data_IF_924054845093
#
_entry.id   IF_924054845093
#
_cell.length_a   1.000
_cell.length_b   1.000
_cell.length_c   1.000
_cell.angle_alpha   90.00
_cell.angle_beta   90.00
_cell.angle_gamma   90.00
#
_symmetry.space_group_name_H-M   'P 1'
#
loop_
_entity.id
_entity.type
_entity.pdbx_description
1 polymer ?
#
# COMPACT_ATOMS: atom_id res chain seq x y z
N UNK A 1 -3.76 2.53 -5.83
CA UNK A 1 -2.78 3.19 -4.91
C UNK A 1 -2.12 2.26 -3.92
N UNK A 2 -0.69 2.85 -4.22
CA UNK A 2 0.23 2.66 -3.17
C UNK A 2 0.47 3.00 -2.02
N UNK A 3 0.27 1.98 -1.13
CA UNK A 3 0.35 3.14 0.57
C UNK A 3 1.18 2.51 0.96
N UNK A 4 2.47 3.01 2.24
CA UNK A 4 3.10 1.95 3.59
C UNK A 4 2.08 2.09 4.77
N UNK A 5 2.60 0.58 5.19
CA UNK A 5 1.54 -0.07 6.13
C UNK A 5 2.35 0.19 7.28
N UNK A 6 1.84 1.31 8.13
CA UNK A 6 2.33 1.80 9.31
C UNK A 6 1.62 2.13 10.56
N UNK A 7 -0.13 2.27 10.32
CA UNK A 7 -1.37 2.68 11.09
C UNK A 7 -2.01 1.00 11.72
N UNK A 8 -2.09 0.90 12.53
CA UNK A 8 -2.12 -0.84 13.22
C UNK A 8 -3.99 -1.12 13.09
N UNK A 9 -4.75 0.79 13.29
CA UNK A 9 -6.23 0.54 12.58
C UNK A 9 -6.60 1.51 11.61
N UNK A 10 -5.74 2.79 11.53
CA UNK A 10 -6.34 3.62 10.42
C UNK A 10 -5.85 3.52 9.37
N UNK A 11 -4.99 2.51 8.77
CA UNK A 11 -4.87 1.82 7.14
C UNK A 11 -6.01 1.64 6.32
N UNK A 12 -7.20 1.17 7.00
CA UNK A 12 -8.05 0.63 6.69
C UNK A 12 -8.75 1.55 6.15
N UNK A 13 -8.71 2.98 6.74
CA UNK A 13 -9.43 4.31 6.49
C UNK A 13 -9.05 5.33 6.00
N UNK A 14 -7.48 5.91 6.11
CA UNK A 14 -7.14 6.99 5.46
C UNK A 14 -6.90 6.56 3.94
N UNK A 15 -6.62 5.38 3.39
CA UNK A 15 -6.56 5.70 1.71
C UNK A 15 -7.88 6.09 1.71
N UNK A 16 -9.25 5.79 2.01
CA UNK A 16 -10.37 5.87 1.80
C UNK A 16 -10.63 7.33 1.66
N UNK A 17 -10.15 7.95 2.69
CA UNK A 17 -10.87 9.51 2.88
C UNK A 17 -10.89 10.80 1.50
N UNK A 18 -9.25 10.60 0.76
CA UNK A 18 -9.19 11.38 -0.17
C UNK A 18 -10.16 11.11 -2.05
N UNK A 19 -10.56 9.39 -1.59
CA UNK A 19 -11.41 8.82 -2.83
C UNK A 19 -12.73 8.91 -3.01
N UNK A 20 -13.46 9.24 -1.59
CA UNK A 20 -14.57 9.69 -1.41
C UNK A 20 -15.30 10.42 -2.07
N UNK A 21 -16.71 10.79 -2.74
CA UNK A 21 -17.31 9.55 -2.57
C UNK A 21 -17.38 8.08 -3.09
N UNK A 22 -16.44 7.50 -4.15
CA UNK A 22 -15.92 6.62 -4.79
C UNK A 22 -15.34 5.29 -3.59
N UNK A 23 -15.49 4.51 -4.27
CA UNK A 23 -15.26 3.59 -3.06
C UNK A 23 -13.96 3.31 -2.78
N UNK A 24 -12.88 2.47 -2.21
CA UNK A 24 -11.61 2.16 -1.99
C UNK A 24 -11.52 0.74 -1.78
N UNK A 25 -10.97 -0.32 -2.20
CA UNK A 25 -11.24 -1.75 -2.27
C UNK A 25 -9.25 -1.85 -2.04
N UNK A 26 -9.16 -3.23 -0.81
CA UNK A 26 -8.05 -3.34 -0.38
C UNK A 26 -7.42 -4.64 -0.82
N UNK A 27 -6.28 -5.19 -1.67
CA UNK A 27 -5.59 -6.31 -1.49
C UNK A 27 -5.37 -6.94 -0.16
N UNK A 28 -5.63 -7.74 0.13
CA UNK A 28 -5.01 -7.98 1.69
C UNK A 28 -4.89 -9.84 1.55
N UNK A 29 -3.66 -9.94 2.66
CA UNK A 29 -3.46 -11.71 2.99
C UNK A 29 -4.40 -12.26 2.77
N UNK A 30 -5.18 -13.58 2.34
CA UNK A 30 -6.29 -14.53 2.47
C UNK A 30 -6.70 -15.16 4.27
N UNK A 31 -5.27 -15.09 4.60
CA UNK A 31 -5.41 -14.98 6.52
C UNK A 31 -6.44 -13.62 6.87
N UNK A 32 -6.22 -12.54 6.44
CA UNK A 32 -7.18 -11.82 7.34
C UNK A 32 -8.61 -11.86 6.92
N UNK A 33 -9.23 -12.79 5.50
CA UNK A 33 -10.41 -12.86 5.55
C UNK A 33 -11.18 -14.07 6.06
N UNK A 34 -10.09 -15.09 6.73
CA UNK A 34 -10.89 -16.24 6.71
C UNK A 34 -10.55 -16.11 8.45
N UNK A 35 -10.64 -14.90 9.01
CA UNK A 35 -10.93 -14.97 10.37
C UNK A 35 -11.94 -15.17 10.81
N UNK A 36 -12.48 -15.99 12.11
CA UNK A 36 -14.26 -16.25 12.30
C UNK A 36 -14.04 -14.74 12.83
N UNK A 37 -15.92 -13.98 12.88
CA UNK A 37 -16.01 -13.11 12.85
C UNK A 37 -15.54 -12.07 12.35
N UNK A 38 -14.36 -12.00 12.18
CA UNK A 38 -13.64 -10.54 11.57
C UNK A 38 -13.65 -10.46 9.97
N UNK A 39 -13.32 -11.81 9.27
CA UNK A 39 -13.41 -11.82 7.97
C UNK A 39 -14.71 -11.00 7.33
N UNK A 40 -15.60 -12.00 7.26
CA UNK A 40 -17.19 -10.93 6.61
C UNK A 40 -16.81 -8.91 6.78
N UNK A 41 -16.60 -8.73 8.23
CA UNK A 41 -16.42 -7.41 8.44
C UNK A 41 -15.08 -6.56 7.31
N UNK A 42 -14.31 -7.40 7.22
CA UNK A 42 -13.10 -6.69 6.86
C UNK A 42 -13.54 -6.97 5.07
N UNK A 43 -14.29 -7.82 4.68
CA UNK A 43 -14.83 -8.21 3.55
C UNK A 43 -15.91 -6.84 2.72
N UNK A 44 -16.61 -7.11 3.30
CA UNK A 44 -17.76 -5.53 3.60
C UNK A 44 -17.03 -4.03 3.65
N UNK A 45 -15.58 -4.27 3.99
CA UNK A 45 -14.57 -2.59 4.07
C UNK A 45 -13.96 -2.88 2.33
N UNK A 46 -14.01 -3.72 1.93
CA UNK A 46 -13.86 -3.75 0.50
C UNK A 46 -12.66 -4.62 0.31
N UNK A 47 -12.25 -6.00 1.64
CA UNK A 47 -10.70 -6.72 1.18
C UNK A 47 -11.13 -7.54 0.00
N UNK A 48 -10.06 -7.48 -1.33
CA UNK A 48 -10.15 -8.42 -1.94
C UNK A 48 -8.87 -9.95 -1.32
N UNK A 49 -8.62 -10.68 -1.42
CA UNK A 49 -8.06 -11.58 -1.28
C UNK A 49 -6.93 -12.26 -2.06
N UNK A 50 -5.67 -12.12 -1.70
CA UNK A 50 -4.65 -12.65 -2.83
C UNK A 50 -5.25 -13.98 -3.32
N UNK A 51 -4.97 -14.63 -4.26
CA UNK A 51 -5.39 -15.89 -4.74
C UNK A 51 -4.31 -16.82 -4.49
N UNK A 52 -4.94 -18.14 -3.87
CA UNK A 52 -3.94 -18.96 -3.54
C UNK A 52 -3.68 -19.75 -4.90
N UNK A 53 -4.46 -19.73 -6.21
CA UNK A 53 -3.99 -20.60 -7.17
C UNK A 53 -5.03 -19.82 -8.69
N UNK A 54 -4.38 -20.70 -9.44
CA UNK A 54 -4.56 -19.92 -11.13
C UNK A 54 -6.33 -19.87 -11.37
N UNK A 55 -6.77 -20.61 -11.08
CA UNK A 55 -8.32 -20.09 -11.36
C UNK A 55 -9.15 -19.00 -10.52
N UNK A 56 -8.82 -19.04 -9.29
CA UNK A 56 -8.74 -18.10 -8.44
C UNK A 56 -8.24 -16.35 -8.71
N UNK A 57 -6.64 -16.96 -8.99
CA UNK A 57 -6.49 -15.92 -9.92
C UNK A 57 -6.66 -15.19 -11.18
N UNK A 58 -7.77 -15.59 -12.13
CA UNK A 58 -8.47 -15.09 -12.82
C UNK A 58 -10.06 -14.28 -12.64
N UNK A 59 -10.65 -14.83 -11.46
CA UNK A 59 -11.32 -14.12 -10.79
C UNK A 59 -11.22 -12.44 -10.14
N UNK A 60 -9.79 -13.11 -8.89
CA UNK A 60 -9.18 -11.74 -8.70
C UNK A 60 -8.92 -10.56 -9.59
N UNK A 61 -8.24 -10.87 -10.43
CA UNK A 61 -7.99 -10.18 -11.72
C UNK A 61 -9.70 -9.49 -12.24
N UNK A 62 -10.56 -10.47 -12.76
CA UNK A 62 -11.94 -9.80 -12.87
C UNK A 62 -12.54 -8.69 -12.14
N UNK A 63 -12.39 -9.02 -10.67
CA UNK A 63 -12.96 -8.10 -9.62
C UNK A 63 -12.16 -6.95 -9.65
N UNK A 64 -10.77 -7.07 -9.72
CA UNK A 64 -9.66 -5.36 -10.17
C UNK A 64 -9.98 -4.70 -11.24
N UNK A 65 -10.54 -5.24 -12.27
CA UNK A 65 -11.16 -4.70 -13.46
C UNK A 65 -11.96 -4.24 -13.51
N UNK A 66 -13.13 -4.93 -12.92
CA UNK A 66 -14.41 -4.35 -12.71
C UNK A 66 -14.38 -3.09 -12.23
N UNK A 67 -13.80 -3.24 -10.51
CA UNK A 67 -13.84 -2.21 -9.67
C UNK A 67 -12.79 -1.09 -10.11
N UNK A 68 -11.83 -1.26 -11.29
CA UNK A 68 -11.37 0.03 -11.91
C UNK A 68 -12.08 0.47 -12.77
N UNK A 69 -13.22 0.01 -13.80
CA UNK A 69 -14.01 0.46 -15.04
C UNK A 69 -15.24 1.41 -13.92
N UNK A 70 -15.36 0.94 -12.70
CA UNK A 70 -16.74 1.94 -12.42
C UNK A 70 -15.79 2.80 -11.57
N UNK A 71 -15.18 3.28 -11.93
CA UNK A 71 -13.92 4.64 -11.08
C UNK A 71 -13.33 4.26 -9.71
N UNK A 72 -13.65 3.42 -9.09
CA UNK A 72 -13.13 3.07 -7.73
C UNK A 72 -11.58 2.88 -7.95
N UNK A 73 -10.75 3.07 -6.26
CA UNK A 73 -9.82 2.79 -6.22
C UNK A 73 -9.32 1.16 -5.84
N UNK A 74 -8.21 0.52 -5.70
CA UNK A 74 -7.54 -0.06 -5.40
C UNK A 74 -6.49 0.15 -4.50
N UNK A 75 -6.09 -0.45 -3.28
CA UNK A 75 -5.10 -0.25 -2.46
C UNK A 75 -4.55 -1.44 -1.95
N UNK A 76 -2.94 -1.20 -2.14
CA UNK A 76 -1.70 -1.91 -1.82
C UNK A 76 -1.00 -1.81 -0.98
N UNK A 77 -0.95 -2.21 -0.22
CA UNK A 77 0.19 -2.49 0.41
C UNK A 77 1.41 -3.21 0.80
N UNK A 78 2.76 -2.65 -0.63
CA UNK A 78 3.58 -3.16 -1.27
C UNK A 78 4.33 -3.79 -0.42
N UNK A 79 4.43 -3.26 0.97
CA UNK A 79 5.49 -4.06 1.66
C UNK A 79 5.32 -5.04 2.55
N UNK A 80 3.92 -5.52 2.66
CA UNK A 80 3.15 -6.56 3.36
C UNK A 80 2.84 -6.61 4.28
N UNK A 81 4.12 -6.61 5.38
CA UNK A 81 3.54 -6.49 6.76
C UNK A 81 3.77 -5.08 7.15
N UNK A 82 2.64 -5.18 9.06
CA UNK A 82 2.62 -3.55 9.02
C UNK A 82 3.74 -3.40 10.03
N UNK A 83 4.24 -2.20 9.94
CA UNK A 83 5.34 -2.15 10.86
C UNK A 83 4.82 -0.50 11.76
N UNK A 84 4.00 -1.07 12.60
CA UNK A 84 3.71 0.44 13.60
C UNK A 84 4.27 1.42 13.59
N UNK A 85 3.35 2.20 13.27
CA UNK A 85 4.53 4.04 13.38
C UNK A 85 6.14 3.89 12.74
N UNK A 86 6.34 2.79 11.63
CA UNK A 86 7.51 2.90 11.12
C UNK A 86 7.74 4.38 10.53
N UNK A 87 9.01 5.12 10.28
CA UNK A 87 8.82 6.31 9.68
C UNK A 87 9.65 6.73 8.65
N UNK A 88 10.64 5.30 8.03
CA UNK A 88 10.84 4.96 6.24
C UNK A 88 10.67 4.19 6.08
N UNK A 89 10.45 3.82 4.44
CA UNK A 89 9.85 3.33 3.27
C UNK A 89 10.65 1.64 3.43
N UNK A 90 10.30 0.38 3.23
CA UNK A 90 10.70 -0.61 3.66
C UNK A 90 11.29 -1.02 2.20
N UNK A 91 12.07 -1.52 1.81
CA UNK A 91 12.07 -2.52 0.57
C UNK A 91 10.79 -3.28 -0.16
N UNK A 92 10.32 -2.97 -1.24
CA UNK A 92 9.34 -3.96 -1.77
C UNK A 92 9.52 -4.10 -2.85
N UNK A 93 8.99 -5.89 -3.54
CA UNK A 93 9.05 -6.52 -4.70
C UNK A 93 8.17 -5.78 -6.43
N UNK A 94 8.03 -5.40 -6.97
CA UNK A 94 7.59 -5.02 -7.97
C UNK A 94 6.21 -5.98 -8.60
N UNK A 95 6.13 -6.87 -7.65
CA UNK A 95 4.89 -7.98 -8.11
C UNK A 95 3.49 -7.60 -8.64
N UNK A 96 3.46 -6.55 -7.47
CA UNK A 96 2.12 -5.80 -7.34
C UNK A 96 1.48 -5.04 -8.75
N UNK A 97 3.03 -4.49 -9.26
CA UNK A 97 2.95 -3.42 -10.27
C UNK A 97 2.68 -4.09 -11.79
N UNK A 98 2.13 -5.32 -11.74
CA UNK A 98 1.77 -5.94 -12.79
C UNK A 98 0.23 -5.71 -13.32
N UNK A 99 -0.38 -5.16 -12.22
CA UNK A 99 -2.33 -5.41 -12.29
C UNK A 99 -2.60 -3.65 -12.85
N UNK A 100 -1.62 -2.72 -12.73
CA UNK A 100 -1.42 -1.53 -13.48
C UNK A 100 -1.40 -1.05 -14.83
N UNK A 101 0.20 -2.36 -15.37
CA UNK A 101 0.38 -2.24 -16.15
C UNK A 101 -0.70 -2.88 -17.14
N UNK A 102 -1.05 -4.39 -16.86
CA UNK A 102 -1.86 -4.92 -17.65
C UNK A 102 -3.61 -4.33 -17.96
N UNK A 103 -3.86 -3.41 -16.73
CA UNK A 103 -5.01 -2.94 -17.04
C UNK A 103 -4.96 -0.78 -17.23
N UNK A 104 -3.88 -1.02 -17.75
CA UNK A 104 -3.60 0.72 -18.59
C UNK A 104 -3.75 1.53 -17.22
N UNK A 105 -3.39 1.71 -16.10
CA UNK A 105 -4.49 2.51 -15.51
C UNK A 105 -3.70 3.43 -14.33
N UNK A 106 -3.33 4.53 -14.03
CA UNK A 106 -2.63 5.24 -13.23
C UNK A 106 -2.51 4.78 -11.90
N UNK A 107 -1.24 5.18 -11.21
CA UNK A 107 -1.03 4.90 -10.51
C UNK A 107 -0.40 6.20 -9.33
N UNK A 108 -0.86 6.06 -7.94
CA UNK A 108 -0.87 7.00 -7.16
C UNK A 108 -0.08 6.07 -5.83
N UNK A 109 0.69 6.61 -5.76
CA UNK A 109 1.34 6.60 -4.14
C UNK A 109 1.02 7.47 -2.79
N UNK A 110 0.90 7.12 -1.87
CA UNK A 110 0.21 7.71 -0.53
C UNK A 110 1.10 7.14 0.64
N UNK A 111 1.70 8.82 1.22
CA UNK A 111 3.05 8.36 2.39
C UNK A 111 2.58 9.07 3.29
N UNK A 112 2.06 8.16 4.07
CA UNK A 112 1.63 8.67 5.95
C UNK A 112 3.07 8.88 6.50
N UNK A 113 3.44 10.22 7.12
CA UNK A 113 4.54 10.79 8.00
C UNK A 113 3.75 10.80 9.51
N UNK A 114 4.86 11.28 10.50
CA UNK A 114 4.92 11.44 11.72
C UNK A 114 5.39 12.75 11.85
N UNK A 115 4.37 13.91 12.12
CA UNK A 115 5.14 15.05 12.18
C UNK A 115 4.46 16.06 13.41
N UNK A 116 5.06 16.58 14.24
CA UNK A 116 5.08 17.87 15.37
C UNK A 116 4.03 18.20 14.59
N UNK A 117 2.45 18.87 15.70
CA UNK A 117 1.92 19.52 15.44
C UNK A 117 2.26 21.13 15.59
N UNK A 118 2.18 22.08 14.68
CA UNK A 118 2.41 23.43 15.55
C UNK A 118 4.03 23.34 15.90
N UNK A 119 4.01 24.62 17.18
CA UNK A 119 4.76 23.87 17.86
C UNK A 119 5.03 23.50 19.06
N UNK A 120 3.85 23.00 19.17
CA UNK A 120 4.01 21.68 20.74
C UNK A 120 4.39 20.96 20.62
N UNK A 121 5.44 20.57 21.08
CA UNK A 121 6.21 19.48 21.26
C UNK A 121 5.75 18.16 21.71
N UNK A 122 4.28 18.04 21.97
CA UNK A 122 3.38 16.57 22.71
C UNK A 122 2.26 16.69 21.47
N UNK A 123 2.08 17.54 21.07
CA UNK A 123 1.33 16.64 20.02
C UNK A 123 1.68 16.63 18.74
N UNK A 124 1.45 15.43 18.06
CA UNK A 124 1.78 14.73 17.31
C UNK A 124 0.62 14.70 15.65
N UNK A 125 0.70 14.31 14.53
CA UNK A 125 0.15 14.91 12.98
C UNK A 125 0.05 13.98 12.40
N UNK A 126 -0.61 12.97 11.91
CA UNK A 126 -0.11 12.21 10.47
C UNK A 126 -0.80 13.03 9.35
N UNK A 127 0.76 13.27 9.03
CA UNK A 127 0.46 13.99 6.97
C UNK A 127 0.78 12.82 6.26
N UNK A 128 -0.20 12.80 5.42
CA UNK A 128 -0.63 12.01 4.67
C UNK A 128 -0.32 12.68 2.92
N UNK A 129 0.37 12.61 2.46
CA UNK A 129 1.15 12.91 1.08
C UNK A 129 0.42 11.67 0.36
N UNK A 130 -0.14 12.51 -0.90
CA UNK A 130 -0.52 12.21 -2.36
C UNK A 130 0.55 12.13 -3.37
N UNK A 131 0.84 11.30 -4.42
CA UNK A 131 1.73 11.72 -5.49
C UNK A 131 1.31 10.87 -7.00
N UNK A 132 1.57 11.49 -7.95
CA UNK A 132 1.07 10.44 -9.21
C UNK A 132 0.17 11.71 -9.97
N UNK A 133 -0.43 11.47 -11.31
CA UNK A 133 0.09 10.44 -10.94
C UNK A 133 0.97 9.43 -12.21
N UNK A 134 1.58 8.10 -11.87
CA UNK A 134 2.66 7.88 -12.67
C UNK A 134 1.71 6.73 -13.65
N UNK A 135 2.79 6.35 -14.54
CA UNK A 135 1.91 5.60 -16.12
C UNK A 135 3.19 5.14 -16.18
N UNK A 136 2.88 4.02 -16.76
CA UNK A 136 3.57 2.65 -17.52
C UNK A 136 4.42 3.23 -18.18
N UNK A 137 6.17 2.85 -18.90
CA UNK A 137 6.66 3.84 -19.50
C UNK A 137 6.57 2.46 -20.48
N UNK A 138 5.53 3.05 -21.85
CA UNK A 138 5.02 2.13 -23.10
C UNK A 138 6.16 1.69 -23.40
N UNK A 139 7.63 2.34 -23.77
CA UNK A 139 8.41 2.24 -24.85
C UNK A 139 9.31 0.87 -23.93
N UNK A 140 9.18 0.45 -22.89
CA UNK A 140 10.17 -1.00 -22.40
C UNK A 140 9.02 -2.33 -22.75
N UNK A 141 9.55 -3.07 -22.48
CA UNK A 141 9.10 -4.08 -22.04
C UNK A 141 8.41 -4.67 -20.77
N UNK A 142 6.99 -5.12 -20.93
CA UNK A 142 6.82 -5.36 -20.11
C UNK A 142 7.04 -6.00 -17.94
N UNK A 143 8.54 -6.43 -18.32
CA UNK A 143 9.20 -6.76 -17.35
C UNK A 143 9.75 -5.03 -16.59
N UNK A 144 10.29 -4.49 -17.61
CA UNK A 144 11.13 -3.54 -17.35
C UNK A 144 9.93 -2.25 -16.91
N UNK A 145 8.56 -2.43 -17.54
CA UNK A 145 8.20 -1.25 -17.25
C UNK A 145 7.60 -1.72 -15.58
N UNK A 146 7.60 -2.75 -14.93
CA UNK A 146 7.07 -3.19 -13.34
C UNK A 146 7.96 -2.66 -12.92
N UNK A 147 9.32 -2.82 -13.30
CA UNK A 147 10.27 -2.15 -12.81
C UNK A 147 10.75 -0.77 -12.66
N UNK A 148 10.83 -0.59 -13.24
CA UNK A 148 10.71 1.33 -14.00
C UNK A 148 9.06 1.73 -12.87
N UNK A 149 8.35 1.45 -12.82
CA UNK A 149 7.23 1.94 -11.98
C UNK A 149 7.13 1.81 -10.77
N UNK A 150 7.66 0.92 -10.25
CA UNK A 150 7.86 -0.18 -9.35
C UNK A 150 9.02 1.44 -8.70
N UNK A 151 10.26 1.69 -9.26
CA UNK A 151 10.77 2.27 -8.40
C UNK A 151 10.77 3.71 -8.37
N UNK A 152 10.38 4.10 -9.49
CA UNK A 152 9.76 5.32 -9.45
C UNK A 152 8.45 6.04 -8.01
N UNK A 153 7.78 4.88 -7.93
CA UNK A 153 6.68 5.10 -6.84
C UNK A 153 7.61 5.03 -5.25
N UNK A 154 8.29 3.94 -5.60
CA UNK A 154 9.19 3.73 -4.23
C UNK A 154 10.07 5.15 -4.39
N UNK A 155 10.55 5.51 -4.64
CA UNK A 155 11.50 6.65 -4.57
C UNK A 155 10.95 8.02 -3.68
N UNK A 156 9.65 8.10 -5.22
CA UNK A 156 8.51 8.99 -4.31
C UNK A 156 8.12 8.90 -2.87
N UNK A 157 7.96 7.52 -2.41
CA UNK A 157 7.67 7.21 -1.02
C UNK A 157 8.77 7.55 -0.19
N UNK A 158 9.70 6.99 -0.21
CA UNK A 158 11.05 7.37 0.20
C UNK A 158 11.42 8.77 0.66
N UNK A 159 11.54 9.77 -0.63
CA UNK A 159 11.52 11.06 -0.24
C UNK A 159 10.36 11.54 0.62
N UNK A 160 9.18 11.69 0.37
CA UNK A 160 8.30 11.93 1.31
C UNK A 160 8.41 11.32 2.72
N UNK A 161 8.99 10.19 2.84
CA UNK A 161 9.42 9.55 4.11
C UNK A 161 9.79 10.38 4.74
N UNK A 162 11.08 11.29 4.69
CA UNK A 162 11.62 11.92 5.25
C UNK A 162 11.11 13.26 6.03
N UNK A 163 9.85 13.90 5.61
CA UNK A 163 9.01 14.57 6.34
C UNK A 163 8.82 14.37 7.60
N UNK A 164 8.95 13.09 8.36
CA UNK A 164 8.79 12.14 9.06
C UNK A 164 9.91 13.20 10.63
N UNK A 165 9.45 13.43 11.29
CA UNK A 165 10.61 14.46 12.63
C UNK A 165 9.97 13.87 14.14
N UNK A 166 9.34 12.76 14.08
CA UNK A 166 8.52 11.86 15.46
C UNK A 166 8.55 10.91 14.88
N UNK A 167 9.67 10.32 15.84
CA UNK A 167 9.67 7.87 15.73
C UNK A 167 9.42 7.96 17.59
N UNK A 168 8.12 7.50 16.82
CA UNK A 168 7.47 6.73 18.14
C UNK A 168 7.58 5.38 18.78
N UNK A 169 8.43 4.49 17.34
CA UNK A 169 8.79 3.39 17.89
C UNK A 169 10.21 3.30 16.95
N UNK A 170 11.30 3.10 18.02
CA UNK A 170 12.67 3.18 17.24
C UNK A 170 12.94 1.51 17.02
N UNK A 171 12.77 1.42 16.08
CA UNK A 171 13.15 -0.21 15.08
C UNK A 171 14.64 -0.04 14.87
N UNK A 172 15.29 -1.66 15.85
CA UNK A 172 16.88 -1.74 16.18
C UNK A 172 16.42 -2.78 14.97
N UNK A 173 17.68 -3.15 14.49
CA UNK A 173 18.39 -4.64 13.60
C UNK A 173 18.88 -5.19 14.74
N UNK A 174 18.50 -6.67 14.85
CA UNK A 174 18.72 -7.16 15.78
C UNK A 174 19.71 -8.33 14.75
N UNK A 175 21.08 -7.89 14.90
CA UNK A 175 21.72 -8.98 13.91
C UNK A 175 22.37 -9.83 14.32
N UNK A 176 22.08 -10.41 15.64
CA UNK A 176 22.29 -11.53 16.62
C UNK A 176 21.15 -13.08 15.62
N UNK A 177 20.01 -12.48 15.32
CA UNK A 177 18.95 -13.29 14.62
C UNK A 177 19.27 -14.37 13.72
N UNK A 178 20.41 -13.59 12.99
CA UNK A 178 21.36 -14.70 11.52
C UNK A 178 21.69 -16.04 12.17
N UNK A 179 22.07 -16.28 13.48
CA UNK A 179 22.94 -17.09 13.96
C UNK A 179 22.60 -18.28 14.55
N UNK A 180 21.10 -18.34 14.01
CA UNK A 180 20.64 -20.04 14.07
C UNK A 180 19.95 -20.52 13.01
N UNK A 181 20.29 -21.04 12.06
CA UNK A 181 20.07 -22.03 10.68
C UNK A 181 20.69 -22.94 10.76
#
# INVERSE_FOLDING_TARGET
>A
MYVNHTQPFADTFIPSNPIYPKRNFFIVNPENVSMKFIGNFVQMLGAIPIPGNKEAMKNFLNVIEENIRKKHSITIYPEAHIWPYYTKIRPFKDVSFKYPIQLDTPVFCMTNTYQKYGKSQDRIQIVTYIDGPFFANKNLNKKEQQKELRDRVYNCMVERSKNSNVEFIKYIKNDNLNMKI
#
